data_IF_299209502335
#
_entry.id   IF_299209502335
#
_cell.length_a   1.000
_cell.length_b   1.000
_cell.length_c   1.000
_cell.angle_alpha   90.00
_cell.angle_beta   90.00
_cell.angle_gamma   90.00
#
_symmetry.space_group_name_H-M   'P 1'
#
loop_
_entity.id
_entity.type
_entity.pdbx_description
1 polymer ?
#
# COMPACT_ATOMS: atom_id res chain seq x y z
N UNK A 1 -34.71 -7.07 5.80
CA UNK A 1 -33.04 -8.12 5.65
C UNK A 1 -32.17 -7.96 6.47
N UNK A 2 -31.72 -9.65 6.80
CA UNK A 2 -30.95 -10.04 8.35
C UNK A 2 -29.73 -9.32 7.75
N UNK A 3 -28.99 -8.75 8.66
CA UNK A 3 -27.71 -8.25 8.62
C UNK A 3 -27.36 -9.68 8.48
N UNK A 4 -26.54 -9.95 7.67
CA UNK A 4 -25.16 -11.41 7.93
C UNK A 4 -23.87 -10.23 8.04
N UNK A 5 -23.91 -10.72 9.59
CA UNK A 5 -22.63 -10.12 10.41
C UNK A 5 -21.53 -11.85 10.79
N UNK A 6 -21.03 -11.70 9.48
CA UNK A 6 -19.84 -13.11 9.17
C UNK A 6 -19.04 -12.44 10.10
N UNK A 7 -18.73 -13.50 11.42
CA UNK A 7 -18.06 -13.45 12.46
C UNK A 7 -16.36 -14.15 11.76
N UNK A 8 -15.79 -13.26 11.31
CA UNK A 8 -14.56 -13.75 10.74
C UNK A 8 -13.71 -14.12 11.89
N UNK A 9 -13.61 -15.62 12.80
CA UNK A 9 -12.64 -16.13 13.46
C UNK A 9 -11.13 -16.22 12.71
N UNK A 10 -10.70 -15.36 12.79
CA UNK A 10 -9.01 -14.98 11.90
C UNK A 10 -8.38 -14.97 12.88
N UNK A 11 -6.72 -16.29 12.84
CA UNK A 11 -5.51 -16.01 13.36
C UNK A 11 -5.13 -14.42 12.31
N UNK A 12 -3.96 -13.74 13.30
CA UNK A 12 -2.79 -13.18 12.26
C UNK A 12 -1.80 -13.32 12.50
N UNK A 13 -1.00 -14.08 11.53
CA UNK A 13 0.44 -14.47 11.60
C UNK A 13 1.04 -13.45 10.94
N UNK A 14 2.29 -12.91 11.98
CA UNK A 14 3.14 -12.11 11.44
C UNK A 14 3.96 -13.90 10.56
N UNK A 15 4.54 -12.89 9.14
CA UNK A 15 5.39 -13.54 8.33
C UNK A 15 6.53 -13.48 8.53
N UNK A 16 6.86 -11.96 8.35
CA UNK A 16 8.11 -11.33 8.21
C UNK A 16 7.68 -9.65 8.31
N UNK A 17 8.87 -9.54 9.20
CA UNK A 17 8.73 -7.42 9.46
C UNK A 17 10.30 -7.03 9.82
N UNK A 18 9.79 -5.80 9.04
CA UNK A 18 11.28 -4.91 8.52
C UNK A 18 11.18 -3.45 9.02
N UNK A 19 11.55 -3.16 10.70
CA UNK A 19 10.90 -2.15 11.27
C UNK A 19 11.50 -1.05 10.49
N UNK A 20 12.59 -1.42 9.80
CA UNK A 20 13.18 0.04 9.11
C UNK A 20 12.61 0.99 7.90
N UNK A 21 12.61 -0.26 7.43
CA UNK A 21 11.63 0.21 5.74
C UNK A 21 10.25 0.08 6.47
N UNK A 22 9.58 0.05 7.54
CA UNK A 22 8.30 -0.36 8.15
C UNK A 22 7.48 -0.68 7.10
N UNK A 23 7.51 -2.00 7.27
CA UNK A 23 6.69 -3.14 6.12
C UNK A 23 6.19 -4.41 7.07
N UNK A 24 5.68 -4.77 6.95
CA UNK A 24 4.89 -6.11 7.67
C UNK A 24 4.23 -7.14 6.58
N UNK A 25 4.70 -8.18 6.33
CA UNK A 25 3.48 -9.43 5.77
C UNK A 25 3.49 -10.30 6.90
N UNK A 26 2.05 -10.48 6.72
CA UNK A 26 1.16 -11.34 7.71
C UNK A 26 0.37 -12.27 7.09
N UNK A 27 0.11 -13.30 7.23
CA UNK A 27 -1.17 -14.26 6.92
C UNK A 27 -2.28 -14.26 7.83
N UNK A 28 -3.09 -14.42 6.98
CA UNK A 28 -4.52 -14.53 7.66
C UNK A 28 -4.91 -16.07 7.60
N UNK A 29 -5.38 -16.82 8.96
CA UNK A 29 -5.69 -17.83 9.09
C UNK A 29 -6.91 -18.07 8.88
N UNK A 30 -7.98 -17.84 7.51
CA UNK A 30 -9.70 -18.11 7.45
C UNK A 30 -9.68 -19.44 7.65
N UNK A 31 -10.73 -19.48 8.73
CA UNK A 31 -11.59 -21.11 8.67
C UNK A 31 -12.86 -20.69 7.85
N UNK A 32 -13.08 -19.71 7.72
CA UNK A 32 -14.58 -19.78 6.63
C UNK A 32 -13.88 -18.68 5.08
N UNK A 33 -14.45 -19.04 4.31
CA UNK A 33 -13.77 -17.80 2.74
C UNK A 33 -14.68 -16.79 2.69
N UNK A 34 -13.54 -16.14 2.59
CA UNK A 34 -14.17 -14.33 2.43
C UNK A 34 -14.66 -13.99 1.31
N UNK A 35 -16.15 -13.77 1.76
CA UNK A 35 -16.30 -13.09 0.33
C UNK A 35 -15.87 -12.02 -0.38
N UNK A 36 -14.92 -11.55 -0.05
CA UNK A 36 -13.85 -10.74 -0.90
C UNK A 36 -13.26 -11.79 -2.36
N UNK A 37 -14.31 -11.51 -3.07
CA UNK A 37 -13.39 -12.37 -4.67
C UNK A 37 -12.23 -11.50 -5.00
N UNK A 38 -11.34 -12.01 -4.39
CA UNK A 38 -9.92 -12.24 -4.42
C UNK A 38 -9.70 -12.82 -5.84
N UNK A 39 -10.23 -12.02 -7.33
CA UNK A 39 -10.23 -12.18 -8.63
C UNK A 39 -9.05 -12.01 -9.28
N UNK A 40 -8.25 -11.23 -8.81
CA UNK A 40 -7.00 -10.78 -9.49
C UNK A 40 -5.81 -11.03 -8.37
N UNK A 41 -4.80 -11.48 -8.44
CA UNK A 41 -3.32 -11.54 -7.27
C UNK A 41 -2.89 -10.34 -7.80
N UNK A 42 -2.59 -9.19 -6.95
CA UNK A 42 -1.81 -8.13 -7.06
C UNK A 42 -0.13 -9.07 -6.75
N UNK A 43 0.57 -8.14 -7.77
CA UNK A 43 1.85 -9.06 -7.42
C UNK A 43 2.85 -7.66 -7.28
N UNK A 44 3.87 -7.58 -6.56
CA UNK A 44 5.09 -7.02 -6.80
C UNK A 44 5.87 -7.30 -7.57
N UNK A 45 7.28 -5.63 -7.62
CA UNK A 45 8.04 -5.05 -8.46
C UNK A 45 9.10 -4.59 -8.11
N UNK A 46 10.11 -5.21 -8.01
CA UNK A 46 11.26 -3.43 -7.92
C UNK A 46 11.42 -2.67 -9.03
N UNK A 47 11.64 -1.59 -8.90
CA UNK A 47 11.59 -0.38 -9.86
C UNK A 47 13.05 -0.34 -9.97
N UNK A 48 13.66 -0.91 -10.86
CA UNK A 48 14.67 -0.59 -11.47
C UNK A 48 15.33 0.82 -11.93
N UNK A 49 14.18 1.49 -13.01
CA UNK A 49 14.62 2.72 -13.53
C UNK A 49 13.28 3.41 -13.30
N UNK A 50 12.80 4.38 -11.93
CA UNK A 50 12.41 5.61 -11.66
C UNK A 50 12.22 6.25 -12.73
N UNK A 51 13.07 7.06 -13.46
CA UNK A 51 13.09 8.45 -14.13
C UNK A 51 12.38 7.62 -15.49
N UNK A 52 12.60 6.96 -15.90
CA UNK A 52 11.88 6.68 -16.98
C UNK A 52 10.28 5.99 -17.07
N UNK A 53 9.97 5.65 -15.81
CA UNK A 53 8.82 5.24 -15.43
C UNK A 53 7.74 6.11 -14.32
N UNK A 54 8.94 7.23 -13.76
CA UNK A 54 7.58 8.16 -13.10
C UNK A 54 6.35 8.32 -13.95
N UNK A 55 6.38 8.40 -14.95
CA UNK A 55 4.95 9.22 -15.20
C UNK A 55 3.90 8.08 -15.68
N UNK A 56 3.92 6.50 -15.49
CA UNK A 56 3.03 6.07 -15.20
C UNK A 56 2.65 5.08 -14.31
N UNK A 57 3.06 5.74 -13.22
CA UNK A 57 2.91 5.61 -11.73
C UNK A 57 1.56 5.88 -11.17
N UNK A 58 1.17 5.53 -10.89
CA UNK A 58 -0.33 5.73 -9.88
C UNK A 58 -0.56 5.19 -8.51
N UNK A 59 -1.14 6.06 -7.76
CA UNK A 59 -1.63 5.64 -6.52
C UNK A 59 -3.40 5.67 -6.58
N UNK A 60 -3.26 3.95 -5.79
CA UNK A 60 -4.87 4.40 -5.51
C UNK A 60 -5.27 3.58 -3.70
N UNK A 61 -5.33 4.59 -2.57
CA UNK A 61 -5.87 4.59 -1.37
C UNK A 61 -7.45 4.62 -1.29
N UNK A 62 -7.95 4.74 0.05
CA UNK A 62 -8.84 5.24 0.71
C UNK A 62 -8.73 5.83 1.77
N UNK A 63 -9.29 6.88 2.28
CA UNK A 63 -9.67 7.15 3.56
C UNK A 63 -10.96 6.97 4.26
N UNK A 64 -11.22 6.51 5.45
CA UNK A 64 -12.18 6.71 6.32
C UNK A 64 -11.99 7.83 6.93
N UNK A 65 -12.53 8.74 6.53
CA UNK A 65 -13.75 9.44 7.81
C UNK A 65 -14.77 9.42 8.67
N UNK A 66 -15.01 10.02 9.67
CA UNK A 66 -16.42 9.59 10.19
C UNK A 66 -16.96 10.59 9.81
N UNK A 67 -18.69 10.87 9.38
CA UNK A 67 -19.17 11.95 9.49
C UNK A 67 -19.47 12.37 10.71
N UNK A 68 -20.59 13.19 10.52
CA UNK A 68 -20.94 14.36 11.90
C UNK A 68 -21.97 13.70 12.82
N UNK A 69 -22.71 12.37 12.04
CA UNK A 69 -23.43 11.18 12.71
C UNK A 69 -22.45 9.90 13.42
N UNK A 70 -21.17 10.43 13.28
CA UNK A 70 -19.97 9.26 13.39
C UNK A 70 -20.11 8.23 13.12
N UNK A 71 -20.68 8.12 11.51
CA UNK A 71 -20.79 7.02 10.06
C UNK A 71 -19.71 6.70 10.03
N UNK A 72 -18.95 5.97 9.64
CA UNK A 72 -18.06 5.85 8.77
C UNK A 72 -17.71 6.57 7.22
N UNK A 73 -17.04 7.16 6.68
CA UNK A 73 -17.31 7.26 5.14
C UNK A 73 -16.24 7.01 4.61
N UNK A 74 -15.92 6.50 3.59
CA UNK A 74 -14.97 6.09 2.90
C UNK A 74 -14.53 6.76 1.24
N UNK A 75 -13.59 8.07 1.31
CA UNK A 75 -13.42 8.73 0.56
C UNK A 75 -11.94 7.80 -0.31
N UNK A 76 -12.09 7.78 -1.62
CA UNK A 76 -11.62 7.49 -2.90
C UNK A 76 -10.18 8.03 -2.83
N UNK A 77 -9.01 7.70 -2.94
CA UNK A 77 -7.90 8.86 -3.38
C UNK A 77 -7.25 7.98 -4.18
N UNK A 78 -7.69 8.67 -5.18
CA UNK A 78 -6.90 7.94 -7.02
C UNK A 78 -5.53 9.32 -7.36
N UNK A 79 -4.74 9.05 -7.62
CA UNK A 79 -3.90 10.09 -8.77
C UNK A 79 -3.11 9.68 -9.61
N UNK A 80 -2.67 10.22 -10.59
CA UNK A 80 -1.43 9.90 -11.39
C UNK A 80 -0.14 11.06 -11.37
N UNK A 81 0.88 10.34 -10.70
CA UNK A 81 2.08 11.00 -10.47
C UNK A 81 2.77 11.21 -12.11
N UNK A 82 2.26 11.36 -13.04
CA UNK A 82 2.37 12.51 -14.46
C UNK A 82 2.33 13.94 -13.67
N UNK A 83 0.77 13.91 -13.24
CA UNK A 83 0.65 15.43 -13.33
C UNK A 83 1.00 16.11 -11.92
N UNK A 84 2.11 15.74 -11.04
CA UNK A 84 3.17 15.91 -10.11
C UNK A 84 3.94 16.48 -9.90
N UNK A 85 4.65 17.20 -9.08
CA UNK A 85 5.67 17.06 -8.46
C UNK A 85 6.54 16.10 -7.68
N UNK A 86 7.32 15.62 -8.55
CA UNK A 86 8.22 14.44 -7.84
C UNK A 86 9.50 14.29 -7.56
N UNK A 87 10.26 13.96 -6.68
CA UNK A 87 11.43 13.78 -6.65
C UNK A 87 11.77 12.55 -5.92
N UNK A 88 12.88 11.50 -6.33
CA UNK A 88 13.39 10.34 -5.71
C UNK A 88 14.26 10.63 -5.07
N UNK A 89 14.60 10.28 -3.62
CA UNK A 89 15.53 10.35 -2.60
C UNK A 89 16.05 9.07 -2.19
N UNK A 90 16.77 7.96 -2.48
CA UNK A 90 17.14 7.14 -2.28
C UNK A 90 15.81 6.31 -2.68
N UNK A 91 15.24 5.46 -1.69
CA UNK A 91 14.49 5.01 -2.49
C UNK A 91 12.73 5.17 -2.13
N UNK A 92 12.76 6.65 -1.15
CA UNK A 92 11.68 7.43 -1.44
C UNK A 92 11.30 8.16 -2.69
N UNK A 93 10.06 8.05 -2.95
CA UNK A 93 9.24 8.83 -3.62
C UNK A 93 8.40 10.07 -3.05
N UNK A 94 9.06 11.09 -3.48
CA UNK A 94 8.44 12.27 -2.57
C UNK A 94 7.35 12.96 -3.88
N UNK A 95 6.31 13.01 -3.31
CA UNK A 95 5.24 13.33 -4.43
C UNK A 95 4.38 14.90 -3.79
N UNK A 96 4.76 15.88 -4.36
CA UNK A 96 3.84 16.85 -4.07
C UNK A 96 2.34 17.28 -4.50
N UNK A 97 1.36 18.05 -3.98
CA UNK A 97 0.04 18.18 -3.83
C UNK A 97 -0.76 16.90 -3.98
N UNK A 98 -0.43 16.26 -3.04
CA UNK A 98 -1.26 14.65 -2.90
C UNK A 98 -2.37 14.81 -1.57
N UNK A 99 -3.43 14.41 -1.73
CA UNK A 99 -4.20 15.00 -0.26
C UNK A 99 -4.33 13.67 0.73
N UNK A 100 -3.45 12.62 1.27
CA UNK A 100 -3.14 12.23 1.82
C UNK A 100 -2.63 12.23 2.96
N UNK A 101 -3.46 11.45 4.20
CA UNK A 101 -3.62 12.28 5.76
C UNK A 101 -3.54 11.09 6.48
N UNK A 102 -3.48 11.35 7.73
CA UNK A 102 -3.36 10.19 8.47
C UNK A 102 -4.48 8.99 8.28
N UNK A 103 -4.25 7.42 8.38
CA UNK A 103 -4.62 6.74 7.70
C UNK A 103 -4.50 6.55 6.46
N UNK A 104 -3.71 7.44 5.60
CA UNK A 104 -3.23 6.26 4.40
C UNK A 104 -2.54 5.65 4.03
N UNK A 105 -1.32 5.56 5.41
CA UNK A 105 -0.68 4.28 5.35
C UNK A 105 -0.84 3.03 4.78
N UNK A 106 0.41 2.62 4.00
CA UNK A 106 -0.17 1.16 3.44
C UNK A 106 -0.71 1.49 1.93
N UNK A 107 -0.93 2.67 1.89
CA UNK A 107 -1.48 2.95 0.60
C UNK A 107 -0.57 2.72 -0.70
N UNK A 108 -1.25 1.18 -2.06
CA UNK A 108 0.29 1.28 -2.85
C UNK A 108 0.34 2.47 -3.61
N UNK A 109 1.36 2.48 -4.68
CA UNK A 109 1.96 3.12 -5.68
C UNK A 109 2.15 1.46 -6.28
N UNK A 110 1.19 1.67 -7.56
CA UNK A 110 1.66 0.65 -8.70
C UNK A 110 2.37 1.60 -10.02
N UNK A 111 2.62 0.15 -10.05
CA UNK A 111 3.68 0.48 -11.67
C UNK A 111 2.74 -0.28 -12.85
N UNK A 112 1.69 -0.13 -13.82
CA UNK A 112 0.76 -1.14 -14.63
C UNK A 112 -0.04 -1.79 -13.50
N UNK A 113 -0.11 -3.29 -13.28
CA UNK A 113 -0.63 -4.28 -12.15
C UNK A 113 0.31 -4.73 -11.10
N UNK A 114 1.60 -3.85 -11.17
CA UNK A 114 2.13 -4.49 -9.66
C UNK A 114 2.46 -3.48 -8.70
N UNK A 115 2.66 -3.73 -7.51
CA UNK A 115 2.92 -2.78 -6.51
C UNK A 115 4.24 -2.58 -6.09
N UNK A 116 4.68 -1.08 -6.65
CA UNK A 116 6.23 -1.17 -6.52
C UNK A 116 6.48 -0.25 -5.44
N UNK A 117 5.41 -0.11 -4.64
CA UNK A 117 5.84 0.97 -3.16
C UNK A 117 4.90 1.18 -2.34
N UNK A 118 4.71 1.96 -1.32
CA UNK A 118 3.52 1.77 -0.10
C UNK A 118 4.23 3.10 0.48
N UNK A 119 2.69 3.92 0.53
CA UNK A 119 2.78 4.90 0.86
C UNK A 119 3.13 4.96 2.45
N UNK A 120 4.27 5.49 3.04
CA UNK A 120 4.53 5.57 4.44
C UNK A 120 4.04 6.27 5.06
N UNK A 121 4.33 8.15 4.63
CA UNK A 121 3.81 9.24 5.50
C UNK A 121 4.47 10.68 5.00
N UNK A 122 4.56 11.27 5.59
CA UNK A 122 5.26 12.79 5.15
C UNK A 122 6.40 12.66 6.19
N UNK A 123 7.37 13.34 5.29
CA UNK A 123 8.72 13.11 6.16
C UNK A 123 9.25 15.15 5.82
N UNK A 124 10.15 15.38 6.40
CA UNK A 124 10.23 16.74 6.28
C UNK A 124 11.26 16.94 4.91
N UNK A 125 11.26 17.43 3.90
CA UNK A 125 12.13 17.66 3.11
C UNK A 125 12.03 19.27 2.28
N UNK A 126 13.02 19.49 1.95
CA UNK A 126 13.25 21.12 1.85
C UNK A 126 12.67 22.19 3.12
N UNK A 127 12.38 21.67 4.14
CA UNK A 127 12.09 22.50 4.65
C UNK A 127 10.25 22.85 4.77
N UNK A 128 9.67 21.58 3.86
CA UNK A 128 8.35 20.84 3.80
C UNK A 128 7.92 19.73 4.25
N UNK A 129 7.01 19.50 5.01
CA UNK A 129 6.45 18.03 5.18
C UNK A 129 6.01 17.77 3.56
N UNK A 130 6.62 16.72 3.45
CA UNK A 130 6.16 16.47 2.10
C UNK A 130 5.59 14.68 1.78
N UNK A 131 4.48 14.40 1.15
CA UNK A 131 4.08 13.07 1.20
C UNK A 131 4.98 12.28 0.42
N UNK A 132 5.46 10.82 0.91
CA UNK A 132 6.68 10.31 0.43
C UNK A 132 5.59 8.56 0.42
N UNK A 133 6.47 7.87 -0.70
CA UNK A 133 6.47 6.44 -0.96
C UNK A 133 7.80 5.91 -0.69
N UNK A 134 7.66 4.41 -0.11
CA UNK A 134 9.28 3.88 -0.14
C UNK A 134 8.77 2.92 -1.21
N UNK A 135 9.63 2.89 -2.04
CA UNK A 135 10.11 1.61 -3.38
C UNK A 135 9.93 0.44 -2.30
N UNK A 136 9.75 -0.81 -3.21
CA UNK A 136 9.77 -2.16 -2.51
C UNK A 136 11.55 -2.72 -3.39
N UNK A 137 12.65 -3.03 -2.28
CA UNK A 137 13.91 -3.15 -2.88
C UNK A 137 14.07 -4.97 -3.02
N UNK A 138 14.80 -5.11 -3.67
CA UNK A 138 15.32 -6.56 -3.92
C UNK A 138 15.01 -7.32 -2.65
N UNK A 139 15.46 -6.97 -1.35
CA UNK A 139 14.96 -8.14 -0.33
C UNK A 139 13.90 -8.15 -0.27
N UNK A 140 13.42 -6.73 0.21
CA UNK A 140 11.72 -7.32 0.40
C UNK A 140 10.60 -7.66 -0.34
N UNK A 141 10.77 -7.92 -2.08
CA UNK A 141 10.86 -8.77 -2.52
C UNK A 141 11.25 -9.79 -2.63
N UNK A 142 12.09 -10.31 -2.24
CA UNK A 142 12.25 -12.18 -2.04
C UNK A 142 12.06 -12.14 -1.20
N UNK A 143 12.05 -11.82 0.19
CA UNK A 143 10.97 -11.99 1.32
C UNK A 143 9.34 -12.23 1.16
N UNK A 144 8.82 -11.43 0.64
CA UNK A 144 7.59 -11.27 -0.09
C UNK A 144 7.24 -12.56 -0.78
N UNK A 145 8.15 -12.83 -1.49
CA UNK A 145 8.15 -14.24 -2.41
C UNK A 145 8.04 -15.16 -1.96
N UNK A 146 9.03 -15.28 -0.63
CA UNK A 146 9.56 -16.46 -0.16
C UNK A 146 8.22 -17.04 0.74
N UNK A 147 7.43 -15.55 1.56
CA UNK A 147 5.98 -15.82 2.52
C UNK A 147 5.02 -16.83 1.33
N UNK A 148 5.14 -15.99 0.09
CA UNK A 148 3.92 -16.53 -0.71
C UNK A 148 3.91 -17.82 -1.30
N UNK A 149 5.19 -18.20 -1.60
CA UNK A 149 5.89 -19.44 -2.00
C UNK A 149 5.38 -20.93 -0.83
N UNK A 150 5.24 -20.75 0.55
CA UNK A 150 5.14 -21.29 1.43
C UNK A 150 3.49 -21.48 1.69
N UNK A 151 2.78 -20.68 1.63
CA UNK A 151 1.02 -20.78 1.08
C UNK A 151 0.86 -21.38 0.36
N UNK A 152 1.84 -22.04 -0.83
CA UNK A 152 1.29 -22.30 -2.01
C UNK A 152 1.66 -24.26 -2.02
N UNK A 153 2.19 -24.26 -0.84
CA UNK A 153 2.25 -25.84 -0.83
C UNK A 153 1.97 -26.69 0.57
#
# INVERSE_FOLDING_TARGET
MKNLETKIKSKIRVEYEDKEKDIIVFSLDIKEPLLLRISDSIDFQVLEDFTNTKNSLFSLGFLTILNEDFKPKTLKTLFYVNDKVVELDKENVFVQDINYRQGSSGSPLFYKNKIVGLYRGKKLKNGKLTPFFRLIDLDTYQEIKSVVSKLKD
#
